data_IF_171469680103
#
_entry.id   IF_171469680103
#
_cell.length_a   1.000
_cell.length_b   1.000
_cell.length_c   1.000
_cell.angle_alpha   90.00
_cell.angle_beta   90.00
_cell.angle_gamma   90.00
#
_symmetry.space_group_name_H-M   'P 1'
#
loop_
_entity.id
_entity.type
_entity.pdbx_description
1 polymer ?
#
# COMPACT_ATOMS: atom_id res chain seq x y z
N UNK A 1 20.82 -7.07 0.82
CA UNK A 1 19.62 -6.80 0.24
C UNK A 1 19.17 -6.84 -1.28
N UNK A 2 18.34 -8.30 -2.00
CA UNK A 2 18.49 -8.41 -3.27
C UNK A 2 17.76 -7.18 -3.74
N UNK A 3 18.14 -6.93 -4.97
CA UNK A 3 17.76 -5.83 -5.89
C UNK A 3 15.98 -5.42 -6.32
N UNK A 4 15.69 -6.85 -6.28
CA UNK A 4 14.08 -6.72 -6.53
C UNK A 4 13.50 -6.56 -5.45
N UNK A 5 13.20 -6.29 -4.31
CA UNK A 5 12.30 -5.93 -3.19
C UNK A 5 12.50 -4.67 -2.82
N UNK A 6 13.71 -4.21 -2.84
CA UNK A 6 14.27 -2.71 -2.30
C UNK A 6 13.98 -1.66 -3.51
N UNK A 7 13.91 -2.46 -4.97
CA UNK A 7 13.16 -1.47 -6.36
C UNK A 7 11.71 -1.28 -5.86
N UNK A 8 10.61 -2.55 -5.44
CA UNK A 8 9.75 -2.71 -5.41
C UNK A 8 9.16 -1.83 -4.36
N UNK A 9 9.56 -1.93 -3.35
CA UNK A 9 9.69 -0.93 -2.12
C UNK A 9 9.71 0.62 -2.30
N UNK A 10 10.60 0.78 -3.04
CA UNK A 10 10.82 2.47 -3.25
C UNK A 10 9.53 2.76 -4.10
N UNK A 11 9.56 1.93 -5.35
CA UNK A 11 8.18 2.29 -6.24
C UNK A 11 6.83 2.36 -5.64
N UNK A 12 6.65 1.36 -4.62
CA UNK A 12 5.68 1.17 -3.41
C UNK A 12 5.56 2.83 -2.62
N UNK A 13 6.38 2.71 -2.34
CA UNK A 13 6.16 4.33 -1.96
C UNK A 13 6.33 5.31 -2.16
N UNK A 14 6.52 5.53 -3.46
CA UNK A 14 6.66 6.73 -4.45
C UNK A 14 4.96 6.76 -4.51
N UNK A 15 4.45 5.73 -5.21
CA UNK A 15 2.99 5.78 -6.23
C UNK A 15 1.95 6.14 -4.26
N UNK A 16 2.44 5.51 -3.54
CA UNK A 16 1.30 5.60 -2.10
C UNK A 16 1.57 7.12 -1.72
N UNK A 17 2.92 7.65 -2.14
CA UNK A 17 2.84 8.93 -1.42
C UNK A 17 2.09 10.07 -2.55
N UNK A 18 2.28 9.68 -3.96
CA UNK A 18 1.48 10.14 -4.68
C UNK A 18 0.22 10.23 -4.40
N UNK A 19 -0.07 9.12 -3.90
CA UNK A 19 -2.09 9.16 -3.62
C UNK A 19 -1.78 9.86 -2.25
N UNK A 20 -1.66 9.84 -1.60
CA UNK A 20 -1.28 10.39 -0.10
C UNK A 20 -1.38 11.74 -0.52
N UNK A 21 -0.23 12.14 -0.82
CA UNK A 21 -0.20 13.83 -1.50
C UNK A 21 -1.11 14.44 -2.35
N UNK A 22 -1.88 13.87 -3.07
CA UNK A 22 -3.09 14.10 -4.14
C UNK A 22 -4.05 14.37 -3.07
N UNK A 23 -4.07 13.58 -2.01
CA UNK A 23 -5.65 13.81 -1.15
C UNK A 23 -5.29 15.37 -0.46
N UNK A 24 -3.93 15.47 -0.02
CA UNK A 24 -3.54 16.48 0.69
C UNK A 24 -3.65 17.52 -0.03
N UNK A 25 -3.30 17.94 -1.40
CA UNK A 25 -3.84 18.66 -2.11
C UNK A 25 -5.12 18.95 -2.69
N UNK A 26 -6.08 18.04 -2.95
CA UNK A 26 -7.18 18.48 -2.92
C UNK A 26 -8.33 18.67 -1.47
N UNK A 27 -7.53 18.37 -0.60
CA UNK A 27 -8.55 19.08 0.87
C UNK A 27 -7.47 20.16 0.66
N UNK A 28 -6.51 20.76 0.19
CA UNK A 28 -6.43 21.87 0.53
C UNK A 28 -5.41 22.11 1.53
N UNK A 29 -4.32 21.12 1.80
CA UNK A 29 -3.13 21.24 2.52
C UNK A 29 -1.96 22.31 2.11
N UNK A 30 -1.10 23.02 2.72
CA UNK A 30 -0.12 23.55 2.75
C UNK A 30 1.15 22.66 1.74
N UNK A 31 1.87 23.11 1.55
CA UNK A 31 2.97 22.34 1.20
C UNK A 31 3.48 21.27 2.06
N UNK A 32 4.11 21.98 3.04
CA UNK A 32 3.80 20.90 4.52
C UNK A 32 3.00 19.97 4.58
N UNK A 33 1.67 20.51 4.80
CA UNK A 33 1.16 19.02 5.19
C UNK A 33 0.73 18.34 3.59
N UNK A 34 0.71 18.79 2.38
CA UNK A 34 0.82 17.15 1.38
C UNK A 34 2.11 16.60 1.53
N UNK A 35 3.38 17.15 1.76
CA UNK A 35 4.33 16.60 1.99
C UNK A 35 4.05 15.42 3.17
N UNK A 36 3.79 15.47 4.25
CA UNK A 36 3.54 15.07 5.72
C UNK A 36 2.37 13.78 4.96
N UNK A 37 1.47 14.39 4.74
CA UNK A 37 0.35 13.31 4.42
C UNK A 37 0.69 12.46 3.46
N UNK A 38 1.93 12.74 2.14
CA UNK A 38 2.46 11.66 1.47
C UNK A 38 3.66 10.77 2.37
N UNK A 39 4.19 11.22 3.04
CA UNK A 39 5.20 10.11 3.86
C UNK A 39 4.47 9.46 4.78
N UNK A 40 3.37 9.86 5.27
CA UNK A 40 2.82 8.74 6.22
C UNK A 40 2.07 7.74 5.47
N UNK A 41 1.85 8.32 4.32
CA UNK A 41 1.09 7.14 3.48
C UNK A 41 1.94 6.16 2.40
N UNK A 42 2.90 6.58 2.17
CA UNK A 42 4.13 5.67 1.41
C UNK A 42 5.08 5.26 2.65
N UNK A 43 5.00 5.48 3.94
CA UNK A 43 6.27 5.16 4.79
C UNK A 43 5.27 4.50 6.06
N UNK A 44 4.28 4.40 6.34
CA UNK A 44 3.28 4.27 7.69
C UNK A 44 3.18 2.59 7.58
N UNK A 45 2.81 1.87 6.28
CA UNK A 45 2.24 0.61 6.24
C UNK A 45 3.78 -0.35 6.48
N UNK A 46 4.70 0.30 5.96
CA UNK A 46 6.09 -0.57 6.12
C UNK A 46 6.84 -0.27 7.42
N UNK A 47 6.38 0.80 8.18
CA UNK A 47 7.19 0.75 9.42
C UNK A 47 6.38 0.47 10.33
N UNK A 48 4.73 0.50 10.37
CA UNK A 48 4.08 -0.70 11.12
C UNK A 48 4.29 -2.32 11.05
N UNK A 49 4.79 -2.64 9.96
CA UNK A 49 4.98 -3.87 9.36
C UNK A 49 6.39 -4.24 10.21
N UNK A 50 7.37 -3.47 10.18
CA UNK A 50 8.90 -3.71 10.23
C UNK A 50 8.86 -3.45 11.91
N UNK A 51 7.73 -2.49 12.67
CA UNK A 51 7.68 -3.17 14.43
C UNK A 51 7.20 -4.03 14.82
N UNK A 52 6.04 -4.74 14.11
CA UNK A 52 5.07 -5.53 14.79
C UNK A 52 5.79 -6.88 14.51
N UNK A 53 6.87 -7.16 13.24
CA UNK A 53 7.74 -8.23 13.04
C UNK A 53 9.30 -8.07 13.77
N UNK A 54 9.42 -6.88 14.59
CA UNK A 54 10.26 -6.91 15.15
C UNK A 54 11.87 -6.49 14.10
N UNK A 55 11.50 -5.92 13.40
CA UNK A 55 12.85 -5.46 12.36
C UNK A 55 12.56 -4.09 12.42
N UNK A 56 13.51 -3.68 13.67
CA UNK A 56 13.88 -2.81 14.34
C UNK A 56 15.62 -1.95 14.59
N UNK A 57 16.01 -0.99 13.72
CA UNK A 57 15.19 0.56 14.05
C UNK A 57 14.64 -0.26 11.94
N UNK A 58 13.46 0.37 11.74
CA UNK A 58 12.40 0.38 10.33
C UNK A 58 13.77 0.42 9.51
N UNK A 59 13.32 -0.40 8.55
CA UNK A 59 14.04 -0.16 6.70
C UNK A 59 14.29 1.54 6.27
N UNK A 60 13.28 1.92 6.58
CA UNK A 60 12.91 3.41 6.16
C UNK A 60 14.15 4.78 6.78
N UNK A 61 14.41 3.83 8.16
CA UNK A 61 15.24 4.55 8.86
C UNK A 61 16.55 4.47 9.44
N UNK A 62 16.69 3.25 7.90
CA UNK A 62 18.52 3.32 8.13
C UNK A 62 18.68 3.42 6.36
N UNK A 63 18.16 4.00 5.53
CA UNK A 63 18.06 4.25 4.16
C UNK A 63 17.33 5.43 4.05
N UNK A 64 18.66 6.86 3.32
CA UNK A 64 17.76 8.14 3.42
C UNK A 64 17.12 8.38 1.77
N UNK A 65 16.76 6.86 1.14
CA UNK A 65 15.91 7.15 0.15
C UNK A 65 14.86 7.01 0.39
N UNK A 66 14.45 6.34 1.72
CA UNK A 66 12.98 6.03 2.06
C UNK A 66 12.62 7.49 2.18
N UNK A 67 13.07 8.00 2.73
CA UNK A 67 12.51 9.69 2.98
C UNK A 67 12.65 10.72 1.08
N UNK A 68 13.49 10.74 0.88
CA UNK A 68 13.49 11.20 -0.15
C UNK A 68 12.41 11.33 -1.37
N UNK A 69 12.14 9.47 -1.75
CA UNK A 69 11.03 8.86 -2.45
C UNK A 69 9.83 9.76 -1.74
N UNK A 70 9.17 10.02 -1.16
CA UNK A 70 8.04 10.42 -0.53
C UNK A 70 7.85 12.20 -1.00
N UNK A 71 9.09 12.81 -0.85
CA UNK A 71 9.19 13.92 -0.60
C UNK A 71 9.31 14.50 -2.40
N UNK A 72 9.84 13.67 -3.06
CA UNK A 72 9.57 13.83 -4.55
C UNK A 72 8.01 13.37 -4.94
N UNK A 73 7.76 12.71 -4.55
CA UNK A 73 6.41 12.46 -5.12
C UNK A 73 5.37 13.15 -4.69
N UNK A 74 5.46 13.84 -3.68
CA UNK A 74 4.68 14.82 -2.71
C UNK A 74 5.27 16.66 -3.71
N UNK A 75 5.87 16.95 -4.01
CA UNK A 75 6.41 17.69 -5.22
C UNK A 75 6.11 17.74 -6.10
N UNK A 76 6.34 16.53 -7.27
CA UNK A 76 5.61 16.83 -8.06
C UNK A 76 3.64 16.20 -8.19
N UNK A 77 3.20 15.39 -6.79
CA UNK A 77 1.44 15.54 -6.57
C UNK A 77 1.37 17.44 -6.32
N UNK A 78 2.23 18.29 -5.66
CA UNK A 78 1.62 19.60 -5.43
C UNK A 78 2.40 20.55 -6.75
N UNK A 79 2.77 20.24 -7.42
CA UNK A 79 3.11 20.80 -8.47
C UNK A 79 1.93 20.89 -9.69
N UNK A 80 2.13 19.38 -9.99
CA UNK A 80 1.41 19.24 -11.54
C UNK A 80 0.12 17.93 -11.14
N UNK A 81 -0.42 18.62 -10.12
CA UNK A 81 -1.48 17.69 -9.81
C UNK A 81 -2.84 18.23 -11.00
N UNK A 82 -3.99 17.30 -11.39
CA UNK A 82 -4.94 17.47 -11.90
C UNK A 82 -6.05 18.57 -11.53
N UNK A 83 -7.19 19.11 -11.96
CA UNK A 83 -8.09 19.86 -11.96
C UNK A 83 -8.79 19.18 -9.98
N UNK A 84 -8.89 19.54 -8.98
CA UNK A 84 -9.24 19.28 -8.01
C UNK A 84 -10.43 18.73 -8.15
N UNK A 85 -11.44 18.75 -8.88
CA UNK A 85 -12.63 17.79 -9.42
C UNK A 85 -12.27 16.32 -9.55
N UNK A 86 -11.48 16.19 -10.58
CA UNK A 86 -10.92 15.23 -11.07
C UNK A 86 -9.69 14.12 -10.13
N UNK A 87 -9.48 14.62 -9.14
CA UNK A 87 -8.47 13.91 -8.32
C UNK A 87 -8.77 12.71 -7.89
N UNK A 88 -9.93 12.57 -7.25
CA UNK A 88 -10.22 11.50 -6.80
C UNK A 88 -9.46 9.92 -7.73
N UNK A 89 -10.25 9.84 -8.49
CA UNK A 89 -9.73 8.75 -9.55
C UNK A 89 -7.74 8.42 -9.44
N UNK A 90 -7.62 9.44 -9.31
CA UNK A 90 -5.97 9.50 -9.60
C UNK A 90 -5.22 8.89 -7.84
N UNK A 91 -6.02 9.10 -7.09
CA UNK A 91 -5.78 8.73 -5.85
C UNK A 91 -6.22 7.09 -5.65
N UNK A 92 -7.41 6.79 -6.32
CA UNK A 92 -7.55 5.82 -6.24
C UNK A 92 -6.62 4.84 -7.03
N UNK A 93 -6.15 4.97 -8.25
CA UNK A 93 -5.05 4.35 -9.11
C UNK A 93 -3.99 3.85 -7.86
N UNK A 94 -3.23 5.08 -8.26
CA UNK A 94 -1.98 5.31 -6.98
C UNK A 94 -2.53 3.97 -6.02
N UNK A 95 -3.11 4.38 -4.89
CA UNK A 95 -3.48 3.39 -3.89
C UNK A 95 -4.08 2.17 -4.44
N UNK A 96 -4.31 1.89 -5.43
CA UNK A 96 -4.49 0.55 -5.86
C UNK A 96 -3.02 -0.50 -5.92
N UNK A 97 -1.86 0.28 -6.85
CA UNK A 97 -0.85 0.10 -7.50
C UNK A 97 -0.25 0.06 -6.07
N UNK A 98 0.24 0.85 -5.23
CA UNK A 98 0.86 0.70 -3.61
C UNK A 98 0.26 -0.44 -2.86
N UNK A 99 -1.10 -0.77 -2.62
CA UNK A 99 -1.54 -2.08 -2.35
C UNK A 99 -0.93 -3.12 -2.69
N UNK A 100 -0.91 -3.33 -4.14
CA UNK A 100 -0.22 -4.43 -4.49
C UNK A 100 0.83 -5.05 -4.36
N UNK A 101 1.59 -3.55 -4.51
CA UNK A 101 3.04 -3.65 -4.51
C UNK A 101 3.53 -4.11 -2.64
N UNK A 102 2.87 -3.55 -1.67
CA UNK A 102 3.51 -3.68 -0.29
C UNK A 102 2.36 -4.79 0.12
N UNK A 103 1.17 -5.72 -0.25
CA UNK A 103 0.63 -6.95 0.25
C UNK A 103 2.08 -7.85 -0.03
N UNK A 104 2.66 -8.13 -0.76
CA UNK A 104 3.23 -8.89 -1.39
C UNK A 104 4.60 -8.79 -0.69
N UNK A 105 5.58 -7.20 -0.43
CA UNK A 105 6.57 -7.02 0.23
C UNK A 105 6.36 -7.62 2.06
N UNK A 106 4.91 -7.26 2.08
CA UNK A 106 4.71 -7.43 3.88
C UNK A 106 4.40 -9.14 4.46
N UNK A 107 3.84 -9.61 3.31
CA UNK A 107 4.03 -10.92 3.61
C UNK A 107 5.24 -11.78 2.89
N UNK A 108 6.50 -11.43 2.02
CA UNK A 108 7.74 -11.77 1.88
C UNK A 108 8.37 -11.32 2.97
N UNK A 109 8.43 -10.33 3.59
CA UNK A 109 9.34 -10.03 4.72
C UNK A 109 8.58 -10.36 6.14
N UNK A 110 7.48 -11.11 6.45
CA UNK A 110 7.21 -11.50 7.77
C UNK A 110 7.24 -13.07 7.29
N UNK A 111 7.44 -13.69 6.20
CA UNK A 111 8.00 -14.92 5.89
C UNK A 111 9.38 -15.32 6.68
N UNK A 112 10.38 -14.26 5.70
CA UNK A 112 11.67 -14.22 6.49
C UNK A 112 12.10 -13.89 7.31
N UNK A 113 11.35 -13.02 8.38
CA UNK A 113 11.61 -13.01 10.21
C UNK A 113 10.60 -14.32 10.98
N UNK A 114 10.06 -15.17 10.35
CA UNK A 114 9.92 -16.47 10.68
C UNK A 114 8.90 -16.73 10.75
N UNK A 115 7.27 -15.59 10.40
CA UNK A 115 6.44 -16.01 10.98
C UNK A 115 5.36 -17.34 10.19
N UNK A 116 4.62 -17.95 10.88
CA UNK A 116 3.72 -18.73 10.18
C UNK A 116 3.03 -18.13 8.67
N UNK A 117 2.66 -19.55 8.03
CA UNK A 117 2.02 -18.77 6.41
C UNK A 117 0.80 -17.94 7.21
N UNK A 118 -0.31 -18.04 7.86
CA UNK A 118 -1.27 -17.32 8.19
C UNK A 118 -1.15 -15.67 8.34
N UNK A 119 -0.30 -15.43 9.66
CA UNK A 119 0.30 -14.86 10.19
C UNK A 119 1.31 -13.79 8.91
N UNK A 120 1.75 -14.61 8.20
CA UNK A 120 2.44 -13.68 6.72
C UNK A 120 1.66 -13.49 5.87
N UNK A 121 0.38 -14.15 5.54
CA UNK A 121 -0.88 -13.32 4.69
C UNK A 121 -1.63 -11.98 5.22
N UNK A 122 -1.65 -12.14 7.02
CA UNK A 122 -2.34 -11.08 7.52
C UNK A 122 -1.12 -10.41 7.42
N UNK A 123 -0.14 -10.39 7.60
CA UNK A 123 0.85 -9.08 7.68
C UNK A 123 1.31 -8.25 6.06
N UNK A 124 0.98 -9.06 5.13
CA UNK A 124 0.73 -8.50 3.84
C UNK A 124 0.00 -7.89 3.57
N UNK A 125 -1.77 -8.13 3.73
CA UNK A 125 -2.74 -7.05 4.22
C UNK A 125 -2.78 -5.83 4.63
N UNK A 126 -1.90 -6.33 6.27
CA UNK A 126 -1.96 -5.25 6.97
C UNK A 126 -1.11 -3.83 6.35
N UNK A 127 -0.11 -4.82 5.86
CA UNK A 127 1.33 -3.37 5.04
C UNK A 127 0.31 -2.88 4.14
N UNK A 128 -0.36 -3.75 3.21
CA UNK A 128 -0.70 -2.56 1.97
C UNK A 128 -1.50 -2.16 2.37
N UNK A 129 -3.19 -2.10 2.82
CA UNK A 129 -3.91 -1.32 3.61
C UNK A 129 -3.27 -0.51 4.59
N UNK A 130 -2.20 -0.72 5.30
CA UNK A 130 -1.56 0.53 6.54
C UNK A 130 -1.60 1.98 6.07
N UNK A 131 -0.92 1.93 5.35
CA UNK A 131 -0.67 3.57 4.29
C UNK A 131 -1.71 4.33 4.22
N UNK A 132 -2.93 3.27 3.74
CA UNK A 132 -4.58 4.12 3.14
C UNK A 132 -4.91 4.69 4.43
N UNK A 133 -4.86 3.62 5.43
CA UNK A 133 -5.87 3.76 6.54
C UNK A 133 -4.96 5.31 6.99
N UNK A 134 -3.75 5.40 7.03
CA UNK A 134 -2.99 6.70 8.02
C UNK A 134 -3.89 7.69 7.40
N UNK A 135 -3.74 7.71 5.64
CA UNK A 135 -3.83 8.44 4.75
C UNK A 135 -5.47 9.14 5.05
N UNK A 136 -6.04 8.46 5.20
CA UNK A 136 -7.53 8.53 4.89
C UNK A 136 -7.80 9.30 7.04
N UNK A 137 -7.53 8.52 7.49
CA UNK A 137 -7.86 8.77 9.38
C UNK A 137 -6.84 10.48 9.42
N UNK A 138 -5.55 10.80 8.75
CA UNK A 138 -5.15 12.09 8.90
C UNK A 138 -5.77 12.85 7.96
N UNK A 139 -6.84 12.55 6.92
CA UNK A 139 -7.55 13.29 5.98
C UNK A 139 -9.02 13.32 6.95
N UNK A 140 -9.24 13.22 7.67
CA UNK A 140 -10.29 12.93 8.62
C UNK A 140 -11.42 12.20 7.28
N UNK A 141 -11.55 11.20 7.23
CA UNK A 141 -12.55 10.40 6.09
C UNK A 141 -12.19 8.58 6.92
N UNK A 142 -13.34 8.39 6.36
CA UNK A 142 -13.38 6.95 6.48
C UNK A 142 -12.94 6.22 5.94
N UNK A 143 -11.63 5.66 6.31
CA UNK A 143 -10.71 4.55 5.61
C UNK A 143 -11.51 3.26 4.45
N UNK A 144 -10.63 3.58 3.27
CA UNK A 144 -11.40 2.95 2.05
C UNK A 144 -11.80 1.59 2.38
N UNK A 145 -11.20 1.01 3.44
CA UNK A 145 -10.87 -0.71 3.67
C UNK A 145 -12.26 -0.92 4.64
N UNK A 146 -12.84 0.36 5.33
CA UNK A 146 -14.33 0.16 6.03
C UNK A 146 -15.51 0.38 5.22
N UNK A 147 -14.94 1.12 3.52
CA UNK A 147 -16.36 1.06 3.34
C UNK A 147 -16.58 0.45 2.52
N UNK A 148 -17.17 -0.44 2.28
CA UNK A 148 -17.84 -2.01 1.32
C UNK A 148 -16.91 -2.27 0.23
N UNK A 149 -15.57 -1.44 -0.04
CA UNK A 149 -15.11 -1.45 -1.12
C UNK A 149 -14.41 -3.06 -0.64
N UNK A 150 -13.95 -3.61 -2.33
CA UNK A 150 -13.70 -4.70 -2.54
C UNK A 150 -11.81 -4.21 -2.27
N UNK A 151 -11.72 -3.84 -1.18
CA UNK A 151 -10.06 -3.69 -1.01
C UNK A 151 -9.41 -4.25 -0.18
N UNK A 152 -9.42 -5.34 0.77
CA UNK A 152 -8.48 -6.13 1.49
C UNK A 152 -8.72 -7.37 0.72
N UNK A 153 -9.52 -8.08 -0.06
CA UNK A 153 -9.76 -9.38 -0.76
C UNK A 153 -8.74 -9.33 -1.92
N UNK A 154 -8.10 -8.17 -2.64
CA UNK A 154 -7.37 -8.08 -3.37
C UNK A 154 -5.64 -8.44 -3.05
N UNK A 155 -5.79 -7.58 -1.89
CA UNK A 155 -4.38 -7.26 -1.30
C UNK A 155 -4.32 -9.04 -0.62
N UNK A 156 -4.93 -9.80 0.07
CA UNK A 156 -4.99 -10.93 0.41
C UNK A 156 -5.12 -12.18 -0.56
N UNK A 157 -5.52 -12.01 -1.82
CA UNK A 157 -4.76 -12.76 -3.04
C UNK A 157 -3.71 -12.75 -3.49
N UNK A 158 -2.86 -11.57 -3.58
CA UNK A 158 -2.13 -11.59 -3.69
C UNK A 158 -0.62 -12.15 -2.72
N UNK A 159 -1.22 -11.41 -1.62
CA UNK A 159 0.42 -12.25 -0.24
C UNK A 159 -0.18 -13.49 -0.25
N UNK A 160 -1.34 -14.17 -0.46
CA UNK A 160 -1.66 -16.13 -0.30
C UNK A 160 -0.34 -16.45 -1.43
N UNK A 161 -0.38 -15.73 -2.88
CA UNK A 161 0.26 -16.25 -3.25
C UNK A 161 1.63 -15.94 -3.37
N UNK A 162 2.50 -15.33 -2.42
CA UNK A 162 3.69 -15.37 -2.31
C UNK A 162 3.79 -16.57 -1.16
N UNK A 163 2.97 -16.65 0.04
CA UNK A 163 2.79 -17.40 0.81
C UNK A 163 2.68 -19.39 0.66
N UNK A 164 1.73 -19.31 -0.68
CA UNK A 164 1.92 -20.26 -1.13
C UNK A 164 3.16 -20.66 -2.07
N UNK A 165 3.77 -20.25 -2.77
CA UNK A 165 4.78 -20.07 -3.24
C UNK A 165 6.24 -20.70 -2.65
N UNK A 166 6.35 -19.60 -1.13
CA UNK A 166 7.24 -20.08 -0.28
C UNK A 166 7.10 -21.27 0.63
N UNK A 167 5.69 -21.97 0.81
CA UNK A 167 5.49 -23.30 1.51
C UNK A 167 5.89 -24.36 0.64
N UNK A 168 5.67 -24.10 -0.78
CA UNK A 168 6.20 -25.17 -1.70
C UNK A 168 7.32 -25.57 -2.21
N UNK A 169 8.12 -24.36 -1.24
CA UNK A 169 9.57 -24.41 -1.59
C UNK A 169 10.38 -24.09 -3.11
N UNK A 170 9.24 -23.09 -3.53
CA UNK A 170 9.41 -22.34 -5.41
C UNK A 170 9.67 -21.10 -5.04
N UNK A 171 9.43 -20.64 -3.82
CA UNK A 171 9.65 -19.16 -3.72
C UNK A 171 10.61 -18.34 -4.44
N UNK A 172 10.72 -17.26 -5.28
CA UNK A 172 11.96 -16.61 -6.21
C UNK A 172 11.04 -15.05 -6.17
N UNK A 173 12.42 -14.64 -6.00
CA UNK A 173 11.55 -13.20 -5.88
C UNK A 173 10.58 -12.40 -6.91
N UNK A 174 11.22 -12.89 -8.34
CA UNK A 174 9.99 -12.67 -9.20
C UNK A 174 8.57 -13.13 -9.54
N UNK A 175 8.96 -14.07 -8.55
CA UNK A 175 7.09 -14.08 -7.87
C UNK A 175 6.27 -13.09 -7.18
N UNK A 176 7.07 -12.31 -6.80
CA UNK A 176 6.79 -10.73 -6.53
C UNK A 176 5.65 -9.91 -7.18
N UNK A 177 6.40 -9.57 -8.75
CA UNK A 177 5.69 -9.73 -9.68
C UNK A 177 4.34 -9.74 -9.96
N UNK A 178 4.37 -11.25 -10.50
CA UNK A 178 2.96 -11.31 -10.95
C UNK A 178 1.90 -11.72 -9.98
N UNK A 179 2.43 -11.92 -8.81
CA UNK A 179 1.52 -11.89 -7.05
C UNK A 179 1.19 -10.33 -6.87
N UNK A 180 1.99 -9.43 -7.33
CA UNK A 180 1.24 -7.74 -6.76
C UNK A 180 0.95 -7.26 -8.02
N UNK A 181 1.01 -8.16 -9.21
CA UNK A 181 0.10 -7.74 -10.39
C UNK A 181 -1.25 -8.23 -10.77
N UNK A 182 -1.46 -9.34 -9.82
CA UNK A 182 -2.60 -10.32 -9.54
C UNK A 182 -3.54 -8.77 -8.59
N UNK A 183 -3.20 -8.76 -7.71
CA UNK A 183 -3.51 -8.09 -6.82
C UNK A 183 -3.80 -6.83 -6.92
N UNK A 184 -3.40 -5.88 -7.95
CA UNK A 184 -3.54 -4.95 -8.55
C UNK A 184 -4.58 -4.77 -9.81
N UNK A 185 -4.38 -5.91 -10.59
CA UNK A 185 -5.73 -5.99 -11.81
C UNK A 185 -6.62 -6.49 -10.30
N UNK A 186 -7.25 -7.43 -9.69
CA UNK A 186 -8.19 -7.23 -9.03
C UNK A 186 -8.71 -6.38 -8.42
N UNK A 187 -7.96 -5.27 -7.90
CA UNK A 187 -8.23 -3.95 -7.81
C UNK A 187 -8.57 -3.21 -8.00
N UNK A 188 -8.39 -3.28 -9.66
CA UNK A 188 -8.53 -2.06 -10.94
C UNK A 188 -10.15 -2.72 -11.60
N UNK A 189 -10.30 -3.97 -11.70
CA UNK A 189 -11.45 -4.70 -11.66
C UNK A 189 -12.58 -4.18 -10.92
N UNK A 190 -12.26 -4.43 -9.79
CA UNK A 190 -12.94 -4.14 -8.50
C UNK A 190 -13.29 -2.26 -8.54
N UNK A 191 -12.80 -1.47 -8.97
CA UNK A 191 -13.56 -0.04 -9.38
C UNK A 191 -13.62 -0.27 -10.29
N UNK A 192 -13.43 -0.56 -11.16
CA UNK A 192 -14.51 -0.54 -12.74
C UNK A 192 -15.59 -0.77 -12.47
N UNK A 193 -15.87 -1.94 -12.04
CA UNK A 193 -17.12 -2.77 -11.77
C UNK A 193 -17.72 -2.48 -10.60
N UNK A 194 -17.40 -1.41 -9.83
CA UNK A 194 -18.10 -1.38 -8.30
C UNK A 194 -18.55 -2.14 -7.87
N UNK A 195 -17.21 -3.43 -7.34
CA UNK A 195 -17.15 -4.25 -6.66
C UNK A 195 -17.28 -4.14 -5.42
N UNK A 196 -18.56 -4.50 -4.07
CA UNK A 196 -18.43 -4.20 -2.70
C UNK A 196 -19.00 -5.69 -2.21
N UNK A 197 -18.73 -5.51 -1.00
CA UNK A 197 -18.21 -6.80 0.19
C UNK A 197 -19.77 -6.74 0.58
N UNK A 198 -20.70 -7.50 0.88
CA UNK A 198 -21.91 -7.72 1.41
C UNK A 198 -21.59 -6.96 2.53
N UNK A 199 -23.59 -6.05 2.59
CA UNK A 199 -23.02 -5.25 4.14
C UNK A 199 -23.87 -6.29 5.25
N UNK A 200 -23.95 -6.45 6.56
CA UNK A 200 -25.49 -6.79 7.32
C UNK A 200 -26.53 -6.90 7.04
N UNK A 201 -26.57 -5.01 6.29
CA UNK A 201 -28.46 -4.92 5.94
C UNK A 201 -28.57 -5.37 4.76
N UNK A 202 -27.30 -5.99 3.67
CA UNK A 202 -27.97 -6.33 2.64
C UNK A 202 -28.61 -7.66 2.78
N UNK A 203 -28.63 -8.36 3.77
CA UNK A 203 -29.12 -9.85 4.13
C UNK A 203 -30.31 -10.14 5.09
N UNK A 204 -30.65 -8.72 5.50
CA UNK A 204 -32.34 -9.11 5.94
C UNK A 204 -33.15 -8.38 5.12
#
# INVERSE_FOLDING_TARGET
>A
MELVPVVLDLIGIFVFALSGSLLGVRIQFDIVGVLVIGAVTGLGGGIMRDVLIGAVPPASFTDWRYFAVPVVAGLVAFRFHPDLAKIEPYINWFDGLGLGLFCVLGSQKALIFGLDPVPAVLMGVLTGIGGGVLRDLLADRKPIVLRADFYAIPAFAGSLVVVLTWEAGKFHEWVLIPAAALCILLRFLALHYRWSAPRATDIW
#
